data_IF_344449082617
#
_entry.id   IF_344449082617
#
_cell.length_a   1.000
_cell.length_b   1.000
_cell.length_c   1.000
_cell.angle_alpha   90.00
_cell.angle_beta   90.00
_cell.angle_gamma   90.00
#
_symmetry.space_group_name_H-M   'P 1'
#
loop_
_entity.id
_entity.type
_entity.pdbx_description
1 polymer ?
#
# COMPACT_ATOMS: atom_id res chain seq x y z
N UNK A 1 47.60 -12.93 16.79
CA UNK A 1 46.94 -12.03 15.75
C UNK A 1 45.50 -12.89 15.37
N UNK A 2 44.50 -12.78 15.68
CA UNK A 2 42.58 -13.55 15.21
C UNK A 2 42.61 -12.69 14.22
N UNK A 3 43.02 -13.02 12.98
CA UNK A 3 41.99 -12.23 11.82
C UNK A 3 41.17 -12.85 10.80
N UNK A 4 39.99 -12.53 10.74
CA UNK A 4 39.21 -12.89 9.86
C UNK A 4 38.10 -14.16 10.53
N UNK A 5 37.20 -14.52 10.37
CA UNK A 5 36.03 -13.86 9.07
C UNK A 5 34.79 -13.69 10.21
N UNK A 6 34.17 -12.04 9.98
CA UNK A 6 32.54 -11.72 10.21
C UNK A 6 31.81 -12.55 9.43
N UNK A 7 30.99 -13.17 9.66
CA UNK A 7 30.10 -14.41 9.09
C UNK A 7 28.90 -12.70 7.94
N UNK A 8 29.03 -12.88 6.74
CA UNK A 8 28.11 -12.41 5.99
C UNK A 8 26.64 -12.11 6.49
N UNK A 9 26.36 -11.02 7.00
CA UNK A 9 24.83 -10.44 6.87
C UNK A 9 24.16 -11.55 6.88
N UNK A 10 22.83 -11.26 7.81
CA UNK A 10 21.77 -12.04 7.73
C UNK A 10 20.85 -11.60 6.52
N UNK A 11 20.86 -12.93 5.72
CA UNK A 11 19.37 -12.95 5.07
C UNK A 11 18.13 -12.70 5.50
N UNK A 12 17.65 -10.82 5.26
CA UNK A 12 16.68 -10.11 5.34
C UNK A 12 15.54 -11.62 5.10
N UNK A 13 14.31 -11.47 6.24
CA UNK A 13 13.51 -12.60 6.34
C UNK A 13 12.97 -13.13 4.71
N UNK A 14 13.11 -13.41 4.25
CA UNK A 14 12.48 -13.99 2.71
C UNK A 14 10.98 -14.74 3.82
N UNK A 15 9.90 -14.40 2.98
CA UNK A 15 8.74 -14.88 3.57
C UNK A 15 7.52 -15.27 2.27
N UNK A 16 7.03 -16.44 2.63
CA UNK A 16 6.03 -16.82 1.41
C UNK A 16 4.41 -15.93 1.97
N UNK A 17 4.49 -15.35 0.85
CA UNK A 17 2.98 -14.54 0.98
C UNK A 17 1.85 -15.70 1.51
N UNK A 18 0.70 -15.18 2.28
CA UNK A 18 -0.25 -15.94 2.13
C UNK A 18 -1.15 -15.73 1.08
N UNK A 19 -1.04 -14.77 0.09
CA UNK A 19 -1.65 -15.34 -1.04
C UNK A 19 -0.52 -14.09 -2.51
N UNK A 20 -0.53 -14.78 -3.48
CA UNK A 20 0.16 -14.10 -5.01
C UNK A 20 -0.92 -14.36 -5.92
N UNK A 21 -0.75 -13.40 -6.47
CA UNK A 21 -1.47 -13.01 -8.20
C UNK A 21 -1.18 -11.98 -8.91
N UNK A 22 -1.65 -12.21 -10.09
CA UNK A 22 -2.09 -11.04 -11.00
C UNK A 22 -2.99 -10.27 -10.27
N UNK A 23 -4.78 -10.88 -10.69
CA UNK A 23 -5.59 -10.21 -9.72
C UNK A 23 -6.14 -11.01 -8.80
N UNK A 24 -6.54 -10.29 -7.66
CA UNK A 24 -7.07 -10.71 -6.48
C UNK A 24 -8.06 -9.48 -5.79
N UNK A 25 -8.93 -10.56 -5.02
CA UNK A 25 -9.98 -9.47 -4.77
C UNK A 25 -9.55 -9.35 -3.33
N UNK A 26 -9.80 -8.10 -2.78
CA UNK A 26 -9.70 -7.51 -1.38
C UNK A 26 -10.20 -7.68 -0.36
N UNK A 27 -10.15 -8.39 0.94
CA UNK A 27 -10.84 -9.04 1.73
C UNK A 27 -11.23 -7.42 2.75
N UNK A 28 -12.29 -7.37 2.96
CA UNK A 28 -12.56 -5.70 3.84
C UNK A 28 -12.89 -6.34 5.32
N UNK A 29 -12.16 -7.16 5.76
CA UNK A 29 -12.30 -7.60 7.49
C UNK A 29 -10.98 -7.28 8.03
N UNK A 30 -11.64 -6.41 8.86
CA UNK A 30 -10.16 -6.14 10.26
C UNK A 30 -10.17 -4.65 9.66
N UNK A 31 -10.80 -3.78 9.44
CA UNK A 31 -9.65 -2.29 9.63
C UNK A 31 -9.16 -1.59 10.63
N UNK A 32 -8.08 -0.97 10.30
CA UNK A 32 -6.98 -0.45 11.33
C UNK A 32 -8.38 0.25 11.90
N UNK A 33 -8.38 0.45 13.31
CA UNK A 33 -8.97 1.00 14.13
C UNK A 33 -10.88 1.01 13.56
N UNK A 34 -11.69 2.39 13.97
CA UNK A 34 -12.67 2.29 13.76
C UNK A 34 -13.52 3.13 12.71
N UNK A 35 -12.60 3.05 11.73
CA UNK A 35 -12.44 4.01 10.61
C UNK A 35 -11.81 5.66 10.96
N UNK A 36 -12.04 6.21 9.60
CA UNK A 36 -11.68 7.75 10.03
C UNK A 36 -12.68 8.48 9.93
N UNK A 37 -13.24 9.72 10.68
CA UNK A 37 -14.11 10.91 9.89
C UNK A 37 -13.10 11.88 9.08
N UNK A 38 -13.89 12.58 7.60
CA UNK A 38 -13.55 13.69 7.40
C UNK A 38 -12.43 14.82 8.30
N UNK A 39 -13.12 14.87 9.71
CA UNK A 39 -12.70 15.94 10.05
C UNK A 39 -11.13 15.43 10.54
N UNK A 40 -10.56 14.07 10.75
CA UNK A 40 -9.50 13.35 11.16
C UNK A 40 -8.02 13.45 10.27
N UNK A 41 -8.61 13.53 8.44
CA UNK A 41 -8.21 13.67 7.67
C UNK A 41 -7.46 15.05 7.41
N UNK A 42 -8.52 15.99 7.87
CA UNK A 42 -7.94 17.39 7.89
C UNK A 42 -8.61 18.25 6.51
N UNK A 43 -8.51 19.22 6.21
CA UNK A 43 -9.50 19.49 5.14
C UNK A 43 -8.71 20.00 3.98
N UNK A 44 -8.89 19.07 3.22
CA UNK A 44 -8.58 18.47 2.22
C UNK A 44 -9.01 17.54 1.20
N UNK A 45 -9.78 16.46 1.62
CA UNK A 45 -10.21 15.01 1.55
C UNK A 45 -11.66 15.33 0.80
N UNK A 46 -12.41 16.20 1.12
CA UNK A 46 -13.85 16.77 0.46
C UNK A 46 -13.69 17.70 -1.13
N UNK A 47 -12.52 17.98 -1.83
CA UNK A 47 -12.34 18.52 -2.77
C UNK A 47 -13.18 17.55 -3.87
N UNK A 48 -13.70 17.96 -5.01
CA UNK A 48 -14.35 17.31 -6.47
C UNK A 48 -12.58 17.01 -6.93
N UNK A 49 -12.46 15.65 -7.22
CA UNK A 49 -11.25 15.52 -7.66
C UNK A 49 -10.12 14.52 -6.52
N UNK A 50 -10.76 14.53 -5.21
CA UNK A 50 -9.46 13.60 -4.22
C UNK A 50 -9.92 12.42 -4.98
N UNK A 51 -9.28 11.62 -5.11
CA UNK A 51 -9.00 10.05 -5.21
C UNK A 51 -9.87 9.78 -4.30
N UNK A 52 -11.02 8.70 -4.65
CA UNK A 52 -12.02 7.84 -3.50
C UNK A 52 -11.06 7.07 -2.43
N UNK A 53 -9.58 6.64 -3.01
CA UNK A 53 -8.26 6.28 -2.66
C UNK A 53 -7.40 7.36 -2.28
N UNK A 54 -6.96 7.47 -0.82
CA UNK A 54 -5.73 8.08 0.08
C UNK A 54 -4.87 7.17 1.03
N UNK A 55 -3.75 7.58 0.63
CA UNK A 55 -2.40 6.88 1.24
C UNK A 55 -2.24 7.64 2.48
N UNK A 56 -1.72 6.22 3.21
CA UNK A 56 -1.14 7.31 4.75
C UNK A 56 -0.12 6.53 5.10
N UNK A 57 1.48 7.46 4.84
CA UNK A 57 2.40 7.14 5.72
C UNK A 57 2.62 6.90 6.37
N UNK A 58 2.88 5.71 7.49
CA UNK A 58 3.25 5.63 8.90
C UNK A 58 4.13 6.18 9.68
N UNK A 59 5.01 7.01 8.85
CA UNK A 59 6.11 7.53 9.41
C UNK A 59 6.55 9.20 8.72
N UNK A 60 5.57 10.09 9.65
CA UNK A 60 5.11 11.61 9.41
C UNK A 60 4.36 12.45 8.69
N UNK A 61 3.97 13.15 9.11
CA UNK A 61 3.03 14.16 8.30
C UNK A 61 4.42 15.02 7.47
N UNK A 62 5.09 14.44 6.87
CA UNK A 62 6.15 15.24 6.23
C UNK A 62 6.39 15.58 4.87
N UNK A 63 6.70 16.68 3.66
CA UNK A 63 6.62 16.24 2.41
C UNK A 63 7.63 15.33 1.83
N UNK A 64 8.60 14.83 2.63
CA UNK A 64 9.76 13.83 2.35
C UNK A 64 9.38 12.41 1.98
N UNK A 65 10.29 11.62 1.19
CA UNK A 65 10.02 10.68 0.95
C UNK A 65 9.47 9.44 1.56
N UNK A 66 8.96 8.33 2.26
CA UNK A 66 8.67 7.12 2.61
C UNK A 66 9.99 6.58 2.91
N UNK A 67 9.92 6.13 4.52
CA UNK A 67 11.84 5.69 4.01
C UNK A 67 11.53 4.57 3.67
N UNK A 68 12.87 3.89 3.12
CA UNK A 68 13.14 2.69 2.82
C UNK A 68 14.25 1.95 3.17
N UNK A 69 13.41 0.45 4.24
CA UNK A 69 14.54 -0.55 4.40
C UNK A 69 14.19 -1.28 5.46
N UNK A 70 14.83 -2.72 5.87
CA UNK A 70 14.47 -3.55 6.91
C UNK A 70 13.29 -3.97 6.79
N UNK A 71 12.40 -4.14 5.50
CA UNK A 71 11.30 -4.69 5.21
C UNK A 71 11.62 -6.13 4.89
N UNK A 72 10.58 -7.08 5.31
CA UNK A 72 10.87 -8.75 4.90
C UNK A 72 10.94 -8.62 3.28
N UNK A 73 11.74 -9.73 3.01
CA UNK A 73 11.66 -9.95 1.64
C UNK A 73 10.62 -11.00 0.62
N UNK A 74 10.68 -10.77 0.06
CA UNK A 74 9.79 -12.34 -1.33
C UNK A 74 9.61 -11.72 -2.70
N UNK A 75 10.43 -13.12 -3.25
CA UNK A 75 10.57 -13.04 -4.61
C UNK A 75 11.90 -12.07 -5.53
N UNK A 76 12.13 -11.69 -4.16
CA UNK A 76 13.25 -10.98 -4.69
C UNK A 76 12.77 -8.87 -4.84
N UNK A 77 11.61 -8.85 -3.80
CA UNK A 77 11.09 -7.38 -3.61
C UNK A 77 10.98 -7.06 -2.09
N UNK A 78 11.36 -6.08 -1.63
CA UNK A 78 10.77 -6.04 -0.63
C UNK A 78 10.00 -4.80 -0.07
N UNK A 79 9.45 -5.59 1.09
CA UNK A 79 8.15 -5.06 1.29
C UNK A 79 8.48 -3.44 2.55
N UNK A 80 7.51 -2.48 2.23
CA UNK A 80 7.51 -1.11 1.84
C UNK A 80 5.77 -0.73 2.84
N UNK A 81 6.29 -0.66 4.00
CA UNK A 81 4.56 -0.49 4.80
C UNK A 81 3.44 0.75 4.30
N UNK A 82 2.61 0.75 4.23
CA UNK A 82 1.94 2.22 3.91
C UNK A 82 1.07 2.04 4.16
N UNK A 83 -0.65 3.25 4.73
CA UNK A 83 -1.92 2.63 4.60
C UNK A 83 -2.40 2.98 3.79
N UNK A 84 -3.23 1.84 3.47
CA UNK A 84 -4.96 2.08 2.29
C UNK A 84 -5.61 2.91 2.85
N UNK A 85 -5.67 4.14 2.47
CA UNK A 85 -7.10 4.82 3.46
C UNK A 85 -8.45 4.78 1.61
N UNK A 86 -9.38 4.62 2.01
CA UNK A 86 -10.65 4.34 1.22
C UNK A 86 -11.40 4.97 1.39
N UNK A 87 -12.61 5.68 0.85
CA UNK A 87 -13.62 6.31 1.07
C UNK A 87 -14.89 4.66 1.55
N UNK A 88 -15.65 4.79 2.61
CA UNK A 88 -16.61 3.54 2.83
C UNK A 88 -17.53 3.46 1.59
N UNK A 89 -17.54 2.29 1.39
CA UNK A 89 -18.38 1.81 0.77
C UNK A 89 -18.27 1.66 -1.00
N UNK A 90 -17.27 2.49 -1.38
CA UNK A 90 -16.54 2.90 -2.37
C UNK A 90 -15.88 1.09 -3.34
N UNK A 91 -16.09 0.99 -4.36
CA UNK A 91 -15.83 -0.08 -5.23
C UNK A 91 -14.92 0.33 -6.28
N UNK A 92 -13.59 -0.07 -6.81
CA UNK A 92 -12.80 0.46 -7.26
C UNK A 92 -11.53 -1.19 -7.62
N UNK A 93 -10.43 -0.83 -8.68
CA UNK A 93 -9.67 -1.60 -8.72
C UNK A 93 -8.44 -0.72 -8.70
N UNK A 94 -7.39 -1.37 -7.77
CA UNK A 94 -5.94 -0.45 -7.65
C UNK A 94 -5.47 -1.74 -8.61
N UNK A 95 -4.34 -1.11 -9.35
CA UNK A 95 -3.67 -1.88 -10.64
C UNK A 95 -2.05 -1.38 -10.58
N UNK A 96 -0.91 -2.33 -10.46
CA UNK A 96 0.64 -1.69 -10.89
C UNK A 96 -0.04 -1.46 -12.33
N UNK A 97 0.61 -0.19 -13.03
CA UNK A 97 0.89 -0.25 -14.29
C UNK A 97 1.75 -1.13 -14.84
N UNK A 98 1.45 -1.79 -16.68
CA UNK A 98 1.98 -2.68 -16.60
C UNK A 98 3.52 -2.53 -16.86
N UNK A 99 3.96 -1.43 -17.20
CA UNK A 99 5.69 -1.59 -17.38
C UNK A 99 6.49 -1.66 -15.81
N UNK A 100 5.99 -1.65 -14.95
CA UNK A 100 6.26 -1.98 -13.26
C UNK A 100 5.72 -2.92 -12.87
N UNK A 101 5.06 -3.78 -13.67
CA UNK A 101 4.66 -5.24 -12.94
C UNK A 101 6.35 -5.94 -13.35
N UNK A 102 6.59 -7.06 -12.09
CA UNK A 102 7.76 -7.36 -11.89
C UNK A 102 9.13 -6.51 -11.10
N UNK A 103 8.97 -5.23 -11.08
CA UNK A 103 9.46 -4.44 -10.15
C UNK A 103 8.79 -3.97 -8.59
N UNK A 104 7.58 -3.80 -9.12
CA UNK A 104 6.69 -3.63 -7.92
C UNK A 104 5.25 -4.40 -7.83
N UNK A 105 5.12 -4.98 -6.74
CA UNK A 105 3.53 -5.27 -6.61
C UNK A 105 3.04 -4.83 -5.59
N UNK A 106 1.41 -5.01 -5.24
CA UNK A 106 0.47 -4.44 -4.30
C UNK A 106 0.43 -5.56 -3.16
N UNK A 107 0.38 -5.38 -2.09
CA UNK A 107 0.73 -6.26 -0.83
C UNK A 107 -0.72 -5.47 0.69
N UNK A 108 -1.54 -4.97 0.15
CA UNK A 108 -2.65 -4.58 0.97
C UNK A 108 -3.65 -6.10 1.39
N UNK A 109 -3.53 -6.51 2.50
CA UNK A 109 -4.49 -7.59 3.18
C UNK A 109 -4.67 -7.52 4.88
N UNK A 110 -5.60 -7.82 5.40
CA UNK A 110 -5.48 -8.59 6.84
C UNK A 110 -5.60 -9.76 7.07
N UNK A 111 -5.05 -11.00 6.10
CA UNK A 111 -4.86 -12.15 6.02
C UNK A 111 -3.52 -12.72 6.42
N UNK A 112 -2.69 -11.26 6.22
CA UNK A 112 -1.53 -11.49 5.48
C UNK A 112 -0.67 -11.08 4.54
N UNK A 113 0.74 -11.25 4.28
CA UNK A 113 1.30 -10.65 2.61
C UNK A 113 0.77 -10.93 1.84
N UNK A 114 0.29 -10.34 1.08
CA UNK A 114 -0.07 -10.52 -0.45
C UNK A 114 0.69 -9.55 -1.79
N UNK A 115 1.01 -10.62 -2.28
CA UNK A 115 1.66 -9.66 -3.51
C UNK A 115 0.74 -10.01 -5.26
N UNK A 116 0.22 -8.80 -5.11
CA UNK A 116 -0.71 -8.40 -6.90
C UNK A 116 -0.49 -7.53 -7.79
N UNK A 117 -0.19 -8.03 -9.10
CA UNK A 117 -0.61 -6.72 -9.91
C UNK A 117 -1.81 -5.78 -9.91
N UNK A 118 -2.86 -6.42 -9.31
CA UNK A 118 -3.83 -5.90 -9.61
C UNK A 118 -5.17 -6.21 -8.15
N UNK A 119 -5.69 -5.55 -6.98
CA UNK A 119 -6.58 -5.73 -5.86
C UNK A 119 -8.03 -4.68 -6.36
N UNK A 120 -8.85 -6.12 -6.57
CA UNK A 120 -10.61 -5.54 -6.85
C UNK A 120 -11.15 -5.14 -5.84
N UNK A 121 -11.77 -3.98 -5.05
CA UNK A 121 -12.01 -3.60 -3.66
C UNK A 121 -13.12 -3.50 -3.71
N UNK A 122 -14.22 -4.51 -3.44
CA UNK A 122 -15.72 -4.40 -3.31
C UNK A 122 -16.79 -3.16 -2.86
N UNK A 123 -15.99 -2.66 -2.42
CA UNK A 123 -16.70 -1.78 -1.65
C UNK A 123 -16.75 -1.97 -0.09
N UNK A 124 -15.82 -1.67 0.81
CA UNK A 124 -15.86 -2.05 2.00
C UNK A 124 -16.84 -1.23 3.30
N UNK A 125 -16.86 -1.42 4.09
CA UNK A 125 -17.61 -1.00 5.24
C UNK A 125 -16.97 -0.71 6.68
N UNK A 126 -17.46 0.42 7.09
CA UNK A 126 -16.48 -0.17 8.47
C UNK A 126 -18.20 -0.22 9.32
N UNK A 127 -18.25 -0.75 10.92
CA UNK A 127 -19.16 -1.28 11.27
C UNK A 127 -19.43 -0.04 12.50
N UNK A 128 -18.39 0.83 12.48
CA UNK A 128 -18.64 2.87 12.87
C UNK A 128 -19.96 3.23 12.46
N UNK A 129 -20.71 3.50 12.94
CA UNK A 129 -21.91 4.69 12.42
C UNK A 129 -21.03 6.07 11.72
N UNK A 130 -20.84 6.37 10.69
CA UNK A 130 -20.86 7.93 10.23
C UNK A 130 -19.06 7.81 9.76
N UNK A 131 -18.94 6.57 10.10
CA UNK A 131 -17.40 6.41 9.37
C UNK A 131 -16.77 6.47 7.79
N UNK A 132 -16.87 7.69 7.28
CA UNK A 132 -16.65 7.79 5.83
C UNK A 132 -15.12 7.44 5.48
N UNK A 133 -14.16 7.39 5.95
CA UNK A 133 -13.27 6.39 5.73
C UNK A 133 -12.65 5.47 6.37
N UNK A 134 -12.11 4.13 5.79
CA UNK A 134 -11.76 3.31 6.27
C UNK A 134 -9.87 3.08 5.70
N UNK A 135 -9.33 2.37 6.64
CA UNK A 135 -7.90 2.45 6.77
C UNK A 135 -7.86 0.85 6.98
N UNK A 136 -6.83 0.30 5.74
CA UNK A 136 -6.10 -1.11 5.45
C UNK A 136 -4.45 -0.99 6.22
N UNK A 137 -4.13 -2.08 6.83
CA UNK A 137 -2.54 -1.97 6.59
C UNK A 137 -2.57 -2.64 5.49
N UNK A 138 -0.60 -2.56 5.17
CA UNK A 138 -0.22 -3.45 4.00
C UNK A 138 0.77 -2.73 3.26
N UNK A 139 0.83 -2.58 2.17
CA UNK A 139 2.12 -1.47 1.21
C UNK A 139 2.34 -2.41 -0.13
N UNK A 140 3.35 -1.72 -0.70
CA UNK A 140 4.13 -2.52 -1.65
C UNK A 140 5.46 -2.97 -1.49
N UNK A 141 5.40 -3.77 -2.30
CA UNK A 141 6.54 -4.49 -2.62
C UNK A 141 7.49 -4.13 -3.83
N UNK A 142 8.28 -3.63 -3.40
CA UNK A 142 9.28 -3.21 -4.64
C UNK A 142 11.14 -3.67 -4.56
N UNK A 143 11.69 -3.81 -5.70
CA UNK A 143 12.75 -3.99 -6.41
C UNK A 143 13.93 -3.37 -5.88
N UNK A 144 13.41 -1.58 -5.85
CA UNK A 144 14.16 -0.44 -5.15
C UNK A 144 13.46 0.73 -4.87
N UNK A 145 13.99 1.53 -4.43
CA UNK A 145 14.13 2.82 -3.93
C UNK A 145 12.86 3.75 -5.27
N UNK A 146 12.12 4.43 -5.02
CA UNK A 146 11.41 5.12 -6.09
C UNK A 146 10.34 5.72 -5.87
N UNK A 147 9.48 6.76 -7.17
CA UNK A 147 8.33 6.82 -7.16
C UNK A 147 6.99 5.92 -7.57
N UNK A 148 6.44 5.47 -6.98
CA UNK A 148 5.49 3.81 -7.13
C UNK A 148 4.13 4.57 -7.91
N UNK A 149 3.82 4.47 -9.17
CA UNK A 149 2.36 4.69 -9.53
C UNK A 149 1.67 3.39 -9.06
N UNK A 150 0.36 3.72 -8.88
CA UNK A 150 -0.48 3.10 -8.52
C UNK A 150 -1.96 3.94 -9.11
N UNK A 151 -2.50 2.70 -10.34
CA UNK A 151 -3.31 3.22 -10.84
C UNK A 151 -5.09 2.89 -10.20
N UNK A 152 -5.64 3.64 -9.52
CA UNK A 152 -7.05 3.66 -8.80
C UNK A 152 -7.99 3.80 -10.28
N UNK A 153 -8.82 2.53 -10.70
CA UNK A 153 -10.04 2.37 -11.82
C UNK A 153 -11.22 2.66 -10.61
N UNK A 154 -12.26 3.14 -11.75
CA UNK A 154 -13.47 3.10 -10.52
C UNK A 154 -14.20 3.26 -12.18
N UNK A 155 -15.75 2.55 -11.85
CA UNK A 155 -16.54 2.87 -13.15
C UNK A 155 -16.76 3.58 -13.86
N UNK A 156 -15.84 4.87 -13.56
CA UNK A 156 -16.03 6.19 -14.33
C UNK A 156 -14.97 6.79 -14.93
N UNK A 157 -13.60 6.46 -14.14
CA UNK A 157 -12.77 7.05 -13.78
C UNK A 157 -11.52 6.71 -13.44
N UNK A 158 -10.12 6.56 -14.39
CA UNK A 158 -8.74 6.07 -13.76
C UNK A 158 -8.03 7.11 -13.35
N UNK A 159 -7.39 7.45 -12.00
CA UNK A 159 -6.68 8.27 -11.78
C UNK A 159 -5.33 7.76 -10.97
N UNK A 160 -4.11 7.86 -11.62
CA UNK A 160 -2.88 7.12 -11.03
C UNK A 160 -2.49 8.30 -9.64
N UNK A 161 -1.69 7.64 -8.99
CA UNK A 161 -1.42 7.89 -7.45
C UNK A 161 -0.34 7.30 -7.39
N UNK A 162 0.78 8.41 -7.00
CA UNK A 162 2.05 8.11 -7.05
C UNK A 162 2.67 8.65 -5.30
N UNK A 163 3.58 7.18 -5.05
CA UNK A 163 3.68 7.08 -3.53
C UNK A 163 5.33 7.35 -3.60
N UNK A 164 6.00 8.33 -2.86
CA UNK A 164 7.57 8.32 -2.76
C UNK A 164 8.03 7.06 -2.46
N UNK A 165 8.66 6.57 -2.34
CA UNK A 165 9.32 5.78 -1.24
C UNK A 165 10.83 5.38 -1.42
N UNK A 166 11.44 5.43 -0.59
CA UNK A 166 12.85 5.96 -0.55
C UNK A 166 13.44 6.87 -1.17
N UNK A 167 12.57 7.58 -2.19
CA UNK A 167 13.35 8.71 -3.32
C UNK A 167 11.97 9.00 -3.49
N UNK A 168 11.87 10.21 -3.96
CA UNK A 168 11.24 11.57 -4.58
C UNK A 168 10.71 10.85 -6.05
N UNK A 169 9.14 10.95 -6.39
CA UNK A 169 8.65 10.80 -7.34
C UNK A 169 9.36 11.92 -8.46
N UNK A 170 9.63 11.83 -9.98
CA UNK A 170 10.07 12.68 -10.88
C UNK A 170 9.29 12.81 -11.87
#
# INVERSE_FOLDING_TARGET
MPSSSVSASSLDSEISPHAKGTTLKFECNNPIGAGLTAADLGAGTEKPGVPEVLYINTTSTGTGPNQWGDGVTSDGLQFQKMGLVMKAGTAFTLSVPTEKRGRTKIGWSNSGYTLADELVIPGCTSAQANANWIVYPGGFWLKEPGGVPLEATTDQTTQTIYSPIGKTCS
#
